data_IF_393092079116
#
_entry.id   IF_393092079116
#
_cell.length_a   1.000
_cell.length_b   1.000
_cell.length_c   1.000
_cell.angle_alpha   90.00
_cell.angle_beta   90.00
_cell.angle_gamma   90.00
#
_symmetry.space_group_name_H-M   'P 1'
#
loop_
_entity.id
_entity.type
_entity.pdbx_description
1 polymer ?
#
# COMPACT_ATOMS: atom_id res chain seq x y z
N UNK A 1 47.65 20.19 -15.58
CA UNK A 1 46.31 20.27 -15.18
C UNK A 1 45.51 19.32 -14.09
N UNK A 2 45.99 18.87 -12.64
CA UNK A 2 45.55 17.68 -11.97
C UNK A 2 43.92 18.00 -11.79
N UNK A 3 42.89 18.09 -11.42
CA UNK A 3 41.99 18.15 -10.62
C UNK A 3 40.44 18.18 -11.03
N UNK A 4 39.64 16.78 -11.10
CA UNK A 4 38.63 17.27 -11.71
C UNK A 4 37.85 15.71 -11.34
N UNK A 5 38.14 14.89 -10.46
CA UNK A 5 37.59 13.28 -10.03
C UNK A 5 37.11 13.29 -9.36
N UNK A 6 36.66 14.59 -8.00
CA UNK A 6 36.18 14.11 -6.71
C UNK A 6 34.41 14.30 -6.63
N UNK A 7 33.33 14.12 -7.45
CA UNK A 7 32.22 14.60 -7.24
C UNK A 7 31.05 13.53 -7.72
N UNK A 8 32.25 12.24 -7.93
CA UNK A 8 31.00 11.19 -8.27
C UNK A 8 30.30 10.38 -7.21
N UNK A 9 30.66 10.20 -5.59
CA UNK A 9 30.44 10.04 -5.11
C UNK A 9 29.07 9.90 -4.20
N UNK A 10 28.89 11.41 -4.72
CA UNK A 10 27.45 11.21 -3.86
C UNK A 10 26.50 11.53 -4.27
N UNK A 11 26.02 11.12 -5.89
CA UNK A 11 25.21 10.71 -6.95
C UNK A 11 24.73 9.40 -6.33
N UNK A 12 24.83 8.47 -6.33
CA UNK A 12 24.60 7.43 -5.87
C UNK A 12 23.05 7.51 -4.60
N UNK A 13 23.53 7.83 -3.61
CA UNK A 13 22.29 8.19 -2.61
C UNK A 13 21.42 8.95 -2.59
N UNK A 14 21.16 10.02 -3.69
CA UNK A 14 20.44 10.96 -3.66
C UNK A 14 19.43 9.87 -5.01
N UNK A 15 19.76 8.76 -5.69
CA UNK A 15 18.90 8.20 -6.60
C UNK A 15 18.32 7.34 -5.83
N UNK A 16 18.88 6.79 -4.78
CA UNK A 16 18.30 5.19 -3.73
C UNK A 16 17.21 6.11 -3.41
N UNK A 17 16.94 7.22 -2.98
CA UNK A 17 15.73 7.60 -2.18
C UNK A 17 15.37 8.29 -3.07
N UNK A 18 15.00 8.66 -3.97
CA UNK A 18 14.09 9.40 -5.03
C UNK A 18 13.31 7.87 -5.58
N UNK A 19 13.92 6.94 -5.76
CA UNK A 19 13.78 5.60 -6.11
C UNK A 19 12.85 5.11 -5.46
N UNK A 20 13.16 4.98 -3.72
CA UNK A 20 12.34 4.52 -2.47
C UNK A 20 11.25 5.39 -2.21
N UNK A 21 10.86 6.27 -2.28
CA UNK A 21 9.88 7.83 -2.06
C UNK A 21 9.02 7.21 -3.45
N UNK A 22 9.42 7.19 -4.60
CA UNK A 22 8.44 6.77 -5.68
C UNK A 22 7.70 5.42 -5.54
N UNK A 23 8.25 3.97 -5.01
CA UNK A 23 7.75 3.02 -5.05
C UNK A 23 6.90 3.18 -3.41
N UNK A 24 7.05 3.87 -2.65
CA UNK A 24 6.41 4.24 -1.84
C UNK A 24 5.34 4.96 -1.74
N UNK A 25 5.05 5.75 -2.61
CA UNK A 25 3.93 6.28 -3.23
C UNK A 25 2.95 5.53 -3.85
N UNK A 26 3.84 4.85 -4.77
CA UNK A 26 3.09 3.72 -5.60
C UNK A 26 2.33 2.81 -4.53
N UNK A 27 3.00 2.39 -3.43
CA UNK A 27 2.42 1.37 -2.61
C UNK A 27 1.44 2.10 -1.70
N UNK A 28 1.10 3.37 -1.07
CA UNK A 28 0.30 3.83 -0.93
C UNK A 28 -1.18 4.13 -2.29
N UNK A 29 -1.02 4.44 -3.04
CA UNK A 29 -1.81 4.68 -4.64
C UNK A 29 -2.49 3.26 -4.48
N UNK A 30 -1.94 2.15 -4.78
CA UNK A 30 -2.53 0.64 -4.60
C UNK A 30 -3.56 0.25 -3.18
N UNK A 31 -2.89 1.04 -2.22
CA UNK A 31 -3.50 0.97 -1.23
C UNK A 31 -4.90 1.16 -1.42
N UNK A 32 -4.30 2.65 -1.62
CA UNK A 32 -5.97 3.38 -2.00
C UNK A 32 -6.98 2.73 -2.78
N UNK A 33 -6.14 2.43 -4.19
CA UNK A 33 -7.77 1.35 -5.29
C UNK A 33 -7.88 0.19 -4.33
N UNK A 34 -7.45 -0.46 -3.77
CA UNK A 34 -7.90 -1.39 -3.27
C UNK A 34 -9.24 -1.40 -1.95
N UNK A 35 -9.39 0.19 -1.79
CA UNK A 35 -10.44 0.48 -0.71
C UNK A 35 -10.06 0.10 0.66
N UNK A 36 -8.71 1.10 0.65
CA UNK A 36 -7.90 0.94 2.51
C UNK A 36 -8.59 2.14 2.82
N UNK A 37 -8.49 2.96 2.54
CA UNK A 37 -9.68 4.37 2.97
C UNK A 37 -10.73 3.81 3.44
N UNK A 38 -11.52 2.73 3.41
CA UNK A 38 -12.54 1.63 4.08
C UNK A 38 -12.68 1.09 4.92
N UNK A 39 -11.45 -0.04 4.54
CA UNK A 39 -11.48 -1.25 4.64
C UNK A 39 -10.48 -1.25 6.02
N UNK A 40 -9.13 -0.53 5.45
CA UNK A 40 -7.92 -0.66 6.83
C UNK A 40 -7.55 1.00 6.98
N UNK A 41 -8.44 1.60 7.61
CA UNK A 41 -8.73 3.21 8.18
C UNK A 41 -7.09 3.32 8.48
N UNK A 42 -6.65 3.17 9.54
CA UNK A 42 -5.67 3.14 10.60
C UNK A 42 -4.50 2.18 10.26
N UNK A 43 -4.45 1.82 9.20
CA UNK A 43 -3.26 1.32 8.82
C UNK A 43 -3.25 2.56 7.39
N UNK A 44 -4.09 2.57 6.76
CA UNK A 44 -3.91 3.35 5.43
C UNK A 44 -3.44 4.87 5.83
N UNK A 45 -3.76 5.62 7.06
CA UNK A 45 -3.40 6.61 7.43
C UNK A 45 -2.43 6.97 8.10
N UNK A 46 -1.47 5.47 8.70
CA UNK A 46 -0.41 5.51 9.08
C UNK A 46 0.59 5.71 7.82
N UNK A 47 0.28 4.92 7.26
CA UNK A 47 1.11 5.05 5.76
C UNK A 47 1.49 5.63 4.78
N UNK A 48 0.23 6.84 4.88
CA UNK A 48 0.09 8.18 4.36
C UNK A 48 0.42 9.24 5.05
N UNK A 49 0.72 9.28 6.34
CA UNK A 49 1.31 10.25 7.45
C UNK A 49 3.18 10.17 7.27
N UNK A 50 3.21 8.69 7.09
CA UNK A 50 4.83 8.58 6.99
C UNK A 50 5.02 8.96 5.58
N UNK A 51 4.76 8.48 4.74
CA UNK A 51 4.65 9.00 3.31
C UNK A 51 5.00 10.61 3.42
N UNK A 52 4.25 11.36 3.74
CA UNK A 52 4.21 13.18 4.07
C UNK A 52 5.23 12.90 4.36
N UNK A 53 5.66 12.44 5.52
CA UNK A 53 6.86 12.68 6.71
C UNK A 53 8.16 12.29 6.02
N UNK A 54 8.11 11.60 5.41
CA UNK A 54 9.39 10.93 4.35
C UNK A 54 9.46 12.08 3.14
N UNK A 55 8.57 12.89 2.37
CA UNK A 55 8.94 13.99 1.24
C UNK A 55 8.82 15.45 2.33
N UNK A 56 8.29 15.67 3.50
CA UNK A 56 9.06 16.38 4.18
C UNK A 56 10.66 16.50 4.64
N UNK A 57 11.02 14.81 5.33
CA UNK A 57 12.86 14.85 5.26
C UNK A 57 13.50 14.85 4.03
N UNK A 58 12.90 14.61 3.12
CA UNK A 58 13.79 14.72 1.92
C UNK A 58 13.95 15.64 1.47
N UNK A 59 13.14 16.94 1.33
CA UNK A 59 13.12 17.96 1.19
C UNK A 59 13.87 19.05 2.09
N UNK A 60 14.07 18.23 3.47
CA UNK A 60 14.65 19.30 4.49
C UNK A 60 16.48 18.70 4.54
N UNK A 61 16.54 17.73 3.29
CA UNK A 61 18.30 17.10 3.07
C UNK A 61 18.18 15.96 4.46
N UNK A 62 17.62 15.39 4.83
CA UNK A 62 17.31 14.34 5.83
C UNK A 62 17.34 13.47 5.40
N UNK A 63 18.39 12.76 4.48
CA UNK A 63 18.43 11.45 3.84
C UNK A 63 17.92 9.97 4.50
N UNK A 64 18.79 10.36 5.41
CA UNK A 64 18.44 8.92 6.07
C UNK A 64 16.96 8.75 7.02
N UNK A 65 16.68 9.79 6.79
CA UNK A 65 15.08 9.91 8.10
C UNK A 65 14.07 9.29 6.72
N UNK A 66 14.10 10.68 6.05
CA UNK A 66 13.53 10.37 4.55
C UNK A 66 13.58 8.48 3.84
N UNK A 67 14.53 8.49 3.99
CA UNK A 67 14.62 6.27 3.48
C UNK A 67 14.03 5.87 4.55
N UNK A 68 14.00 5.75 5.82
CA UNK A 68 13.40 5.23 6.84
C UNK A 68 12.29 5.17 6.64
N UNK A 69 11.76 6.54 7.02
CA UNK A 69 9.98 6.81 6.73
C UNK A 69 9.19 6.03 5.34
N UNK A 70 9.91 6.65 4.10
CA UNK A 70 9.65 6.00 2.61
C UNK A 70 9.45 4.53 3.04
N UNK A 71 10.46 3.50 3.47
CA UNK A 71 10.21 2.05 3.80
C UNK A 71 9.63 1.64 4.56
N UNK A 72 8.93 2.30 5.50
CA UNK A 72 7.90 2.04 6.83
C UNK A 72 6.47 2.35 6.01
N UNK A 73 6.27 3.92 5.41
CA UNK A 73 5.24 3.66 4.52
C UNK A 73 4.82 2.56 3.76
N UNK A 74 5.98 2.28 2.61
CA UNK A 74 6.24 1.49 1.43
C UNK A 74 4.84 -0.02 2.85
N UNK A 75 6.02 -0.35 3.36
CA UNK A 75 5.43 -1.58 4.35
C UNK A 75 3.93 -1.77 4.97
N UNK A 76 3.57 -0.45 5.47
CA UNK A 76 2.37 -0.20 5.93
C UNK A 76 1.35 -0.07 5.07
N UNK A 77 1.52 0.81 3.85
CA UNK A 77 0.61 0.55 2.74
C UNK A 77 -0.15 -0.68 1.93
N UNK A 78 1.87 -1.65 2.52
CA UNK A 78 1.33 -3.02 1.53
C UNK A 78 0.30 -3.50 2.56
N UNK A 79 0.69 -3.53 3.98
CA UNK A 79 -0.24 -4.34 4.79
C UNK A 79 -1.73 -3.97 5.11
N UNK A 80 -1.89 -2.17 4.64
CA UNK A 80 -3.35 -1.93 4.07
C UNK A 80 -4.04 -2.08 3.35
N UNK A 81 -3.37 -2.68 2.17
CA UNK A 81 -3.67 -3.02 0.83
C UNK A 81 -4.18 -4.66 1.04
N UNK A 82 -3.23 -5.28 1.64
CA UNK A 82 -3.43 -6.87 1.96
C UNK A 82 -4.55 -7.09 2.90
N UNK A 83 -5.14 -6.10 3.93
CA UNK A 83 -6.35 -5.87 4.56
C UNK A 83 -7.56 -5.91 3.84
N UNK A 84 -7.66 -4.54 2.95
CA UNK A 84 -8.54 -4.43 2.30
C UNK A 84 -8.90 -5.43 1.24
N UNK A 85 -7.85 -6.13 0.22
CA UNK A 85 -7.82 -6.83 -0.37
C UNK A 85 -8.79 -8.46 0.33
N UNK A 86 -8.68 -8.77 1.08
CA UNK A 86 -8.57 -9.98 2.38
C UNK A 86 -9.67 -9.88 2.93
N UNK A 87 -10.94 -8.05 3.00
CA UNK A 87 -11.71 -7.97 3.64
C UNK A 87 -12.44 -8.72 1.87
N UNK A 88 -12.70 -7.85 0.77
CA UNK A 88 -13.28 -7.87 -0.48
C UNK A 88 -13.39 -9.50 -0.48
N UNK A 89 -12.65 -10.00 -0.14
CA UNK A 89 -12.31 -11.34 -0.43
C UNK A 89 -13.66 -12.34 -0.01
N UNK A 90 -13.33 -11.94 1.41
CA UNK A 90 -14.38 -12.13 2.28
C UNK A 90 -16.21 -12.12 2.44
N UNK A 91 -15.88 -10.78 1.61
CA UNK A 91 -17.42 -11.25 1.44
C UNK A 91 -17.80 -11.29 -0.07
N UNK A 92 -17.23 -11.43 -0.87
CA UNK A 92 -16.96 -12.26 -1.99
C UNK A 92 -17.62 -13.62 -1.82
N UNK A 93 -16.87 -14.35 -0.98
CA UNK A 93 -17.12 -15.63 -0.31
C UNK A 93 -18.55 -16.17 0.62
N UNK A 94 -18.77 -14.97 1.20
CA UNK A 94 -20.05 -14.68 2.07
C UNK A 94 -21.34 -14.58 0.40
N UNK A 95 -20.90 -13.94 0.05
CA UNK A 95 -22.22 -13.58 -0.70
C UNK A 95 -22.60 -14.63 -2.42
N UNK A 96 -20.95 -15.80 -2.54
CA UNK A 96 -21.14 -16.96 -3.34
C UNK A 96 -22.00 -18.03 -1.84
N UNK A 97 -21.78 -18.21 -0.66
CA UNK A 97 -22.15 -18.81 -0.18
C UNK A 97 -23.78 -18.69 0.09
N UNK A 98 -24.27 -17.34 0.25
CA UNK A 98 -25.41 -17.32 0.31
C UNK A 98 -26.35 -17.48 -0.76
N UNK A 99 -25.80 -16.94 -2.24
CA UNK A 99 -26.52 -17.52 -3.04
C UNK A 99 -26.76 -19.13 -3.56
N UNK A 100 -25.55 -19.98 -3.24
CA UNK A 100 -25.75 -21.31 -3.34
C UNK A 100 -26.37 -21.76 -2.21
N UNK A 101 -26.72 -20.94 -1.10
CA UNK A 101 -28.07 -21.76 0.02
C UNK A 101 -29.54 -21.64 -0.58
N UNK A 102 -29.55 -20.30 -1.31
CA UNK A 102 -30.83 -19.87 -2.02
C UNK A 102 -31.29 -20.47 -3.28
N UNK A 103 -30.16 -20.86 -3.52
CA UNK A 103 -30.39 -21.97 -5.18
C UNK A 103 -30.84 -23.05 -4.29
N UNK A 104 -30.19 -23.86 -3.53
CA UNK A 104 -30.62 -25.24 -2.43
C UNK A 104 -32.38 -25.09 -2.38
N UNK A 105 -32.17 -24.18 -1.56
CA UNK A 105 -33.64 -23.82 -1.34
C UNK A 105 -34.22 -23.43 -2.44
N UNK A 106 -34.61 -23.64 -3.48
CA UNK A 106 -35.18 -22.81 -4.32
C UNK A 106 -35.78 -24.53 -5.48
N UNK A 107 -34.40 -25.19 -5.17
CA UNK A 107 -34.49 -26.83 -5.49
C UNK A 107 -35.75 -27.71 -4.86
N UNK A 108 -35.25 -27.01 -3.30
CA UNK A 108 -35.92 -28.29 -2.46
C UNK A 108 -37.25 -27.70 -2.57
N UNK A 109 -37.82 -26.50 -2.56
CA UNK A 109 -39.15 -26.56 -3.01
C UNK A 109 -39.76 -26.58 -4.15
N UNK A 110 -39.02 -26.39 -4.73
CA UNK A 110 -39.30 -27.01 -6.34
C UNK A 110 -40.03 -28.71 -6.26
N UNK A 111 -38.64 -29.19 -5.59
CA UNK A 111 -39.51 -31.14 -5.62
C UNK A 111 -40.24 -31.24 -4.49
N UNK A 112 -41.13 -30.31 -3.63
CA UNK A 112 -42.35 -30.61 -2.48
C UNK A 112 -43.18 -30.27 -3.20
N UNK A 113 -43.27 -29.80 -4.36
CA UNK A 113 -44.55 -29.87 -4.87
C UNK A 113 -44.84 -30.26 -6.28
#
# INVERSE_FOLDING_TARGET
MAGCCLLALSACSSSELNHQLAVSREAVDQAQMAGAEENAPAEFGVAADKLTRANAAANGHHKHDAMRLAQQAQVDANLARARSESTEARIAAAELTKTNQTLREAINRANQN
#
